data_IF_140347435262
#
_entry.id   IF_140347435262
#
_cell.length_a   1.000
_cell.length_b   1.000
_cell.length_c   1.000
_cell.angle_alpha   90.00
_cell.angle_beta   90.00
_cell.angle_gamma   90.00
#
_symmetry.space_group_name_H-M   'P 1'
#
loop_
_entity.id
_entity.type
_entity.pdbx_description
1 polymer ?
#
# COMPACT_ATOMS: atom_id res chain seq x y z
N UNK A 1 26.57 -45.99 74.43
CA UNK A 1 25.19 -44.89 74.84
C UNK A 1 24.95 -44.35 73.78
N UNK A 2 23.75 -44.00 73.38
CA UNK A 2 22.98 -43.11 71.63
C UNK A 2 23.61 -43.23 71.18
N UNK A 3 23.25 -43.46 69.66
CA UNK A 3 21.62 -43.37 68.85
C UNK A 3 21.95 -41.77 67.78
N UNK A 4 22.06 -42.16 66.70
CA UNK A 4 21.23 -41.68 65.70
C UNK A 4 22.03 -40.29 65.50
N UNK A 5 22.27 -39.92 63.70
CA UNK A 5 21.01 -39.19 63.02
C UNK A 5 21.87 -38.85 61.74
N UNK A 6 21.31 -39.69 60.13
CA UNK A 6 21.33 -39.38 59.34
C UNK A 6 20.90 -38.10 58.75
N UNK A 7 21.77 -37.05 58.23
CA UNK A 7 20.70 -35.97 56.70
C UNK A 7 21.58 -35.59 56.01
N UNK A 8 21.16 -35.88 55.53
CA UNK A 8 21.84 -34.26 53.46
C UNK A 8 21.87 -33.49 54.13
N UNK A 9 22.72 -32.32 52.98
CA UNK A 9 22.25 -31.28 52.80
C UNK A 9 23.61 -31.25 50.96
N UNK A 10 22.89 -30.85 50.28
CA UNK A 10 23.63 -30.74 49.28
C UNK A 10 24.10 -28.78 49.34
N UNK A 11 24.74 -28.18 48.83
CA UNK A 11 25.17 -26.83 48.31
C UNK A 11 26.48 -26.90 47.67
N UNK A 12 26.15 -26.47 46.25
CA UNK A 12 26.57 -25.13 45.17
C UNK A 12 27.89 -25.37 45.22
N UNK A 13 28.59 -24.86 44.16
CA UNK A 13 28.10 -24.39 42.56
C UNK A 13 29.54 -24.27 41.54
N UNK A 14 29.41 -24.19 40.50
CA UNK A 14 30.18 -23.37 39.41
C UNK A 14 29.55 -24.21 38.07
N UNK A 15 29.09 -23.43 37.01
CA UNK A 15 28.78 -22.54 36.11
C UNK A 15 29.94 -22.86 35.05
N UNK A 16 29.81 -23.64 34.22
CA UNK A 16 30.66 -23.05 32.68
C UNK A 16 29.65 -23.64 31.81
N UNK A 17 28.98 -22.73 31.38
CA UNK A 17 28.33 -22.94 29.91
C UNK A 17 28.83 -22.96 29.01
N UNK A 18 29.24 -23.81 28.11
CA UNK A 18 29.63 -23.96 26.99
C UNK A 18 29.18 -24.92 25.60
N UNK A 19 28.13 -24.35 24.53
CA UNK A 19 27.62 -25.38 23.77
C UNK A 19 26.43 -25.25 23.20
N UNK A 20 26.15 -23.85 23.02
CA UNK A 20 24.97 -24.11 21.75
C UNK A 20 25.24 -23.51 20.66
N UNK A 21 26.24 -23.95 19.98
CA UNK A 21 25.94 -23.73 18.35
C UNK A 21 25.03 -24.52 17.63
N UNK A 22 24.35 -24.03 16.57
CA UNK A 22 23.90 -24.00 15.70
C UNK A 22 22.66 -25.58 15.63
N UNK A 23 21.29 -24.56 15.88
CA UNK A 23 20.27 -24.73 15.27
C UNK A 23 20.16 -23.32 14.35
N UNK A 24 21.14 -23.73 13.28
CA UNK A 24 20.53 -22.89 12.11
C UNK A 24 19.28 -23.43 11.86
N UNK A 25 18.43 -23.04 11.99
CA UNK A 25 17.05 -23.66 11.57
C UNK A 25 16.97 -23.30 9.94
N UNK A 26 16.34 -24.09 9.13
CA UNK A 26 16.32 -23.81 7.81
C UNK A 26 15.33 -22.97 8.01
N UNK A 27 15.56 -21.47 7.98
CA UNK A 27 14.57 -20.42 7.99
C UNK A 27 14.05 -20.45 6.11
N UNK A 28 13.00 -20.68 6.57
CA UNK A 28 11.95 -20.65 5.36
C UNK A 28 12.45 -19.01 4.72
N UNK A 29 12.41 -19.39 3.14
CA UNK A 29 12.54 -18.06 2.42
C UNK A 29 11.51 -16.86 2.37
N UNK A 30 10.11 -17.14 2.90
CA UNK A 30 9.18 -16.80 3.77
C UNK A 30 8.91 -15.88 4.84
N UNK A 31 10.22 -16.28 5.79
CA UNK A 31 9.88 -15.92 6.99
C UNK A 31 10.72 -14.31 7.40
N UNK A 32 9.51 -13.59 8.12
CA UNK A 32 10.54 -11.93 8.37
C UNK A 32 11.49 -12.37 9.60
N UNK A 33 12.69 -11.42 8.87
CA UNK A 33 13.70 -11.45 9.59
C UNK A 33 13.44 -9.58 10.23
N UNK A 34 14.20 -9.56 11.45
CA UNK A 34 14.57 -8.31 12.06
C UNK A 34 14.70 -7.05 10.93
N UNK A 35 15.41 -7.92 10.32
CA UNK A 35 16.26 -6.40 9.17
C UNK A 35 15.06 -6.08 8.10
N UNK A 36 14.01 -7.04 7.68
CA UNK A 36 13.20 -6.94 6.89
C UNK A 36 12.50 -6.08 7.33
N UNK A 37 11.82 -6.33 8.68
CA UNK A 37 10.61 -5.43 9.19
C UNK A 37 10.70 -3.84 9.39
N UNK A 38 11.72 -4.16 9.81
CA UNK A 38 12.56 -2.14 10.05
C UNK A 38 12.72 -1.66 8.80
N UNK A 39 12.77 -2.31 7.80
CA UNK A 39 12.53 -1.29 6.69
C UNK A 39 11.17 -1.75 5.75
N UNK A 40 10.65 -2.51 6.26
CA UNK A 40 9.27 -1.88 6.39
C UNK A 40 8.54 -0.91 6.74
N UNK A 41 8.94 -0.50 8.02
CA UNK A 41 8.34 0.32 8.80
C UNK A 41 9.07 1.25 8.50
N UNK A 42 10.14 1.80 8.42
CA UNK A 42 11.01 2.52 7.50
C UNK A 42 10.15 3.30 6.17
N UNK A 43 9.88 2.39 5.74
CA UNK A 43 9.16 2.37 4.11
C UNK A 43 7.26 2.74 4.47
N UNK A 44 6.92 2.50 5.38
CA UNK A 44 5.45 2.97 5.51
C UNK A 44 5.35 4.29 6.37
N UNK A 45 6.84 4.85 6.39
CA UNK A 45 6.60 6.21 6.59
C UNK A 45 6.59 6.85 5.72
N UNK A 46 6.46 6.98 4.19
CA UNK A 46 6.24 7.40 3.34
C UNK A 46 5.55 6.90 2.31
N UNK A 47 5.04 5.84 2.43
CA UNK A 47 4.11 5.07 1.70
C UNK A 47 2.84 4.56 2.62
N UNK A 48 1.88 4.81 2.78
CA UNK A 48 0.68 5.08 3.51
C UNK A 48 -0.16 4.03 2.86
N UNK A 49 -0.53 2.40 2.98
CA UNK A 49 -1.22 1.88 2.36
C UNK A 49 -2.25 1.50 2.68
N UNK A 50 -3.00 2.98 3.02
CA UNK A 50 -4.61 2.87 3.34
C UNK A 50 -5.51 4.14 2.53
N UNK A 51 -6.48 3.70 2.54
CA UNK A 51 -7.32 4.99 2.00
C UNK A 51 -7.49 5.03 0.22
N UNK A 52 -7.80 5.94 -0.33
CA UNK A 52 -8.08 6.05 -1.59
C UNK A 52 -7.01 5.64 -2.54
N UNK A 53 -5.40 5.56 -2.08
CA UNK A 53 -4.21 5.46 -2.64
C UNK A 53 -3.93 4.52 -2.14
N UNK A 54 -4.36 3.27 -1.58
CA UNK A 54 -3.45 2.23 -0.98
C UNK A 54 -2.98 1.52 -1.66
N UNK A 55 -3.93 1.10 -2.83
CA UNK A 55 -2.91 0.13 -3.95
C UNK A 55 -2.05 0.41 -4.26
N UNK A 56 -1.72 1.54 -4.40
CA UNK A 56 -0.41 2.56 -4.96
C UNK A 56 0.74 2.63 -4.15
N UNK A 57 0.54 2.72 -2.87
CA UNK A 57 1.30 2.77 -2.38
C UNK A 57 1.82 1.32 -1.82
N UNK A 58 0.77 0.01 -1.87
CA UNK A 58 0.48 -1.00 -2.23
C UNK A 58 2.31 -1.40 -2.93
N UNK A 59 1.95 -1.22 -4.45
CA UNK A 59 2.59 -1.00 -5.44
C UNK A 59 4.17 -0.74 -4.97
N UNK A 60 4.39 0.28 -4.41
CA UNK A 60 5.69 0.97 -3.89
C UNK A 60 6.58 0.52 -3.04
N UNK A 61 5.47 -0.11 -1.67
CA UNK A 61 6.05 -0.90 -0.79
C UNK A 61 6.54 -2.28 -1.56
N UNK A 62 5.65 -2.90 -2.28
CA UNK A 62 6.61 -4.13 -2.60
C UNK A 62 7.69 -3.32 -3.70
N UNK A 63 8.03 -2.94 -3.94
CA UNK A 63 9.51 -2.44 -5.17
C UNK A 63 10.21 -2.12 -4.10
N UNK A 64 10.18 -1.69 -3.32
CA UNK A 64 11.26 -0.80 -2.04
C UNK A 64 11.50 -1.61 -0.98
N UNK A 65 10.93 -3.23 -1.05
CA UNK A 65 10.83 -4.39 -0.48
C UNK A 65 11.60 -5.26 -1.00
N UNK A 66 11.94 -5.41 -1.94
CA UNK A 66 12.57 -6.16 -3.10
C UNK A 66 13.84 -5.16 -3.58
N UNK A 67 13.75 -4.06 -4.24
CA UNK A 67 14.85 -3.31 -4.63
C UNK A 67 14.88 -2.27 -3.63
N UNK A 68 16.83 -1.99 -3.37
CA UNK A 68 17.52 -1.26 -2.61
C UNK A 68 17.65 0.23 -3.69
N UNK A 69 17.44 1.20 -3.60
CA UNK A 69 17.66 2.21 -4.75
C UNK A 69 18.95 3.12 -3.72
N UNK A 70 20.02 3.66 -4.66
CA UNK A 70 21.04 4.16 -4.03
C UNK A 70 20.70 5.87 -3.32
N UNK A 71 19.48 6.26 -4.22
CA UNK A 71 18.94 7.40 -3.65
C UNK A 71 17.70 7.51 -2.85
N UNK A 72 17.37 6.29 -2.27
CA UNK A 72 16.44 6.29 -1.15
C UNK A 72 16.74 7.31 0.24
N UNK A 73 15.77 8.17 0.08
CA UNK A 73 15.63 9.07 1.83
C UNK A 73 15.84 7.88 3.12
N UNK A 74 15.77 6.74 3.06
CA UNK A 74 16.21 6.17 3.87
C UNK A 74 17.63 5.59 4.36
N UNK A 75 18.80 5.06 5.45
CA UNK A 75 19.80 4.34 5.89
C UNK A 75 19.60 3.11 4.98
N UNK A 76 19.72 3.25 3.77
CA UNK A 76 19.44 2.09 2.85
C UNK A 76 20.64 0.92 2.89
N UNK A 77 22.39 1.29 3.55
CA UNK A 77 23.10 0.84 3.47
C UNK A 77 22.99 0.18 4.45
N UNK A 78 22.11 -0.65 5.70
CA UNK A 78 21.71 -1.22 6.59
C UNK A 78 21.24 -2.47 6.09
N UNK A 79 20.48 -2.53 4.70
CA UNK A 79 19.58 -3.33 4.19
C UNK A 79 21.01 -3.98 3.32
N UNK A 80 22.05 -3.44 2.46
CA UNK A 80 23.20 -3.96 2.16
C UNK A 80 23.71 -5.18 2.39
N UNK A 81 24.16 -6.15 1.26
CA UNK A 81 25.11 -6.57 1.26
C UNK A 81 26.71 -6.29 1.88
N UNK A 82 27.83 -6.91 2.45
CA UNK A 82 28.87 -6.17 3.02
C UNK A 82 29.62 -6.51 1.35
N UNK A 83 29.01 -7.42 0.48
CA UNK A 83 30.13 -6.92 -0.75
C UNK A 83 29.34 -5.38 -1.31
N UNK A 84 27.91 -5.32 -1.74
CA UNK A 84 27.67 -4.55 -2.18
C UNK A 84 28.10 -2.67 -1.52
N UNK A 85 28.18 -2.99 -0.37
CA UNK A 85 28.26 -1.83 0.21
C UNK A 85 29.73 -1.53 -0.31
N UNK A 86 30.24 -2.25 -0.18
CA UNK A 86 31.99 -2.01 -0.73
C UNK A 86 32.11 -1.85 -2.01
N UNK A 87 31.02 -2.84 -3.23
CA UNK A 87 31.61 -1.91 -4.75
C UNK A 87 30.41 -0.39 -4.20
N UNK A 88 29.55 -0.01 -3.21
CA UNK A 88 29.19 1.67 -3.06
C UNK A 88 29.73 2.63 -2.94
N UNK A 89 30.67 1.99 -2.01
CA UNK A 89 31.61 2.86 -1.54
C UNK A 89 33.24 3.00 -2.15
N UNK A 90 33.34 1.94 -3.20
CA UNK A 90 34.77 2.24 -3.90
C UNK A 90 34.56 2.33 -5.32
N UNK A 91 33.10 2.35 -5.67
CA UNK A 91 32.95 2.85 -7.62
C UNK A 91 32.09 3.65 -7.12
N UNK A 92 32.28 5.13 -7.84
CA UNK A 92 31.58 6.54 -8.10
C UNK A 92 30.65 5.98 -9.51
N UNK A 93 29.53 6.28 -9.22
CA UNK A 93 28.45 6.17 -10.24
C UNK A 93 28.80 7.07 -11.07
N UNK A 94 28.79 6.29 -12.34
CA UNK A 94 28.92 7.33 -13.30
C UNK A 94 27.87 7.28 -14.60
N UNK A 95 26.54 6.50 -14.36
CA UNK A 95 25.57 6.02 -15.55
C UNK A 95 24.60 7.20 -14.98
N UNK A 96 24.69 8.20 -14.33
CA UNK A 96 23.63 9.36 -13.73
C UNK A 96 22.02 9.02 -13.81
N UNK A 97 21.88 7.02 -13.34
CA UNK A 97 20.92 6.79 -13.03
C UNK A 97 21.29 6.08 -11.62
N UNK A 98 20.39 6.45 -10.27
CA UNK A 98 20.43 5.35 -9.06
C UNK A 98 20.84 4.04 -9.66
N UNK A 99 21.64 3.23 -8.67
CA UNK A 99 22.19 1.96 -8.27
C UNK A 99 20.80 1.37 -7.55
N UNK A 100 20.58 0.00 -8.21
CA UNK A 100 19.29 -0.78 -7.53
C UNK A 100 20.00 -2.37 -6.81
N UNK A 101 20.08 -2.39 -6.18
CA UNK A 101 20.28 -3.49 -5.30
C UNK A 101 19.41 -4.40 -4.50
N UNK A 102 19.44 -5.34 -4.35
CA UNK A 102 18.79 -6.50 -3.76
C UNK A 102 19.02 -6.69 -2.31
N UNK A 103 18.12 -6.25 -1.36
CA UNK A 103 18.37 -6.34 0.27
C UNK A 103 18.81 -7.83 0.38
N UNK A 104 19.56 -7.47 1.53
CA UNK A 104 20.30 -8.83 2.38
C UNK A 104 19.66 -9.77 2.78
N UNK A 105 18.29 -9.57 3.38
CA UNK A 105 17.38 -10.30 4.11
C UNK A 105 16.39 -11.30 2.20
N UNK A 106 16.30 -12.62 3.24
CA UNK A 106 15.87 -13.57 2.42
C UNK A 106 14.19 -12.98 1.54
N UNK A 107 13.59 -12.37 2.39
CA UNK A 107 12.06 -12.58 1.48
C UNK A 107 12.15 -11.63 0.78
N UNK A 108 11.18 -12.13 -0.22
CA UNK A 108 10.94 -11.22 -1.20
C UNK A 108 8.84 -11.09 -0.94
N UNK A 109 8.59 -10.36 -0.30
CA UNK A 109 7.21 -10.10 0.29
C UNK A 109 6.58 -9.88 -1.14
N UNK A 110 5.31 -10.26 -1.24
CA UNK A 110 3.98 -10.04 -2.18
C UNK A 110 3.41 -8.72 -1.44
N UNK A 111 2.79 -7.99 -2.13
CA UNK A 111 1.44 -7.58 -1.72
C UNK A 111 1.10 -8.46 -0.82
N UNK A 112 0.20 -9.29 -1.01
CA UNK A 112 -0.36 -10.15 0.03
C UNK A 112 0.05 -10.59 1.28
N UNK A 113 1.28 -10.87 1.16
CA UNK A 113 2.24 -11.12 2.58
C UNK A 113 2.53 -9.83 3.35
N UNK A 114 2.82 -8.52 2.75
CA UNK A 114 2.84 -7.44 3.66
C UNK A 114 1.53 -6.86 3.99
N UNK A 115 0.16 -7.01 3.40
CA UNK A 115 -0.96 -6.74 3.86
C UNK A 115 -1.60 -7.99 5.28
N UNK A 116 -0.62 -8.91 5.07
CA UNK A 116 -1.02 -9.98 5.95
C UNK A 116 -0.29 -9.45 7.49
N UNK A 117 1.22 -9.51 7.19
CA UNK A 117 1.65 -8.85 8.10
C UNK A 117 1.42 -7.48 8.74
N UNK A 118 0.94 -6.64 8.12
CA UNK A 118 -0.38 -5.07 8.23
C UNK A 118 -1.21 -5.52 9.29
N UNK A 119 -1.98 -6.54 8.68
CA UNK A 119 -2.94 -6.54 9.84
C UNK A 119 -2.79 -7.41 10.90
N UNK A 120 -1.80 -7.89 10.96
CA UNK A 120 -1.02 -8.93 12.32
C UNK A 120 -0.94 -7.59 13.12
N UNK A 121 -0.48 -6.78 12.71
CA UNK A 121 0.14 -5.29 13.41
C UNK A 121 -0.96 -3.98 13.86
N UNK A 122 -1.18 -3.95 13.00
CA UNK A 122 -2.59 -2.74 12.88
C UNK A 122 -3.75 -2.98 12.65
N UNK A 123 -4.63 -2.14 13.29
CA UNK A 123 -6.38 -2.37 13.38
C UNK A 123 -6.50 -1.45 11.51
N UNK A 124 -6.11 -2.43 10.72
CA UNK A 124 -6.01 -2.37 8.97
C UNK A 124 -7.98 -1.63 8.88
N UNK A 125 -8.90 -1.79 9.45
CA UNK A 125 -10.33 -1.50 9.67
C UNK A 125 -10.39 -0.04 10.01
N UNK A 126 -9.94 0.35 11.15
CA UNK A 126 -9.73 1.29 12.37
C UNK A 126 -8.95 2.63 11.23
N UNK A 127 -7.97 2.14 11.14
CA UNK A 127 -7.03 3.13 10.19
C UNK A 127 -7.67 3.65 8.40
N UNK A 128 -8.70 2.83 7.67
CA UNK A 128 -9.07 3.05 6.87
C UNK A 128 -10.51 4.19 6.95
N UNK A 129 -11.03 3.84 8.18
CA UNK A 129 -12.23 4.70 8.28
C UNK A 129 -11.48 6.39 9.36
N UNK A 130 -10.47 6.24 9.08
CA UNK A 130 -9.96 7.37 9.73
C UNK A 130 -9.02 8.21 8.49
N UNK A 131 -8.95 7.73 7.51
CA UNK A 131 -8.50 8.53 5.94
C UNK A 131 -9.52 9.30 5.78
N UNK A 132 -9.02 10.02 5.25
CA UNK A 132 -9.87 11.60 4.60
C UNK A 132 -10.40 11.02 3.01
N UNK A 133 -11.66 11.17 2.73
CA UNK A 133 -12.03 10.96 1.57
C UNK A 133 -12.20 12.17 0.94
N UNK A 134 -11.50 12.24 0.18
CA UNK A 134 -11.79 13.70 -0.87
C UNK A 134 -13.28 13.94 -1.29
N UNK A 135 -13.82 15.28 -1.20
CA UNK A 135 -15.15 15.74 -1.35
C UNK A 135 -15.34 15.51 -3.08
N UNK A 136 -16.42 14.78 -3.30
CA UNK A 136 -17.10 14.30 -4.54
C UNK A 136 -16.33 13.26 -5.06
N UNK A 137 -14.91 12.45 -4.36
CA UNK A 137 -14.62 11.15 -5.13
C UNK A 137 -15.79 10.42 -4.88
N UNK A 138 -16.16 10.06 -4.14
CA UNK A 138 -17.99 9.41 -3.96
C UNK A 138 -19.10 9.94 -4.25
N UNK A 139 -19.43 11.22 -4.95
CA UNK A 139 -20.22 11.47 -5.63
C UNK A 139 -20.78 11.18 -7.36
N UNK A 140 -21.37 10.01 -7.29
CA UNK A 140 -22.30 9.98 -8.54
C UNK A 140 -22.82 10.83 -9.70
N UNK A 141 -22.23 11.58 -10.56
CA UNK A 141 -22.47 12.60 -11.13
C UNK A 141 -22.76 11.49 -12.89
N UNK A 142 -23.72 11.92 -13.35
CA UNK A 142 -24.70 12.00 -14.65
C UNK A 142 -23.65 12.14 -15.79
N UNK A 143 -22.97 11.38 -16.61
CA UNK A 143 -21.97 11.66 -17.50
C UNK A 143 -22.70 12.47 -18.47
N UNK A 144 -22.38 14.28 -18.67
CA UNK A 144 -22.75 15.37 -19.22
C UNK A 144 -21.33 15.59 -20.32
N UNK A 145 -21.61 15.78 -21.71
CA UNK A 145 -20.73 15.90 -22.92
C UNK A 145 -20.82 17.50 -22.50
N UNK A 146 -19.26 18.07 -22.77
CA UNK A 146 -19.69 19.65 -22.47
C UNK A 146 -20.28 20.46 -23.35
N UNK A 147 -21.15 21.11 -23.47
CA UNK A 147 -22.07 22.03 -23.93
C UNK A 147 -21.12 23.06 -24.84
N UNK A 148 -20.05 22.90 -24.50
CA UNK A 148 -19.39 24.30 -25.19
C UNK A 148 -18.58 23.99 -26.41
N UNK A 149 -17.60 22.25 -26.24
CA UNK A 149 -17.18 21.63 -26.81
C UNK A 149 -17.83 21.36 -27.89
N UNK A 150 -19.27 20.59 -27.55
CA UNK A 150 -20.05 19.39 -28.25
C UNK A 150 -20.95 19.89 -28.41
N UNK A 151 -21.87 20.84 -28.01
CA UNK A 151 -22.88 21.28 -28.01
C UNK A 151 -23.78 21.38 -29.59
N UNK A 152 -23.19 21.78 -30.88
CA UNK A 152 -23.27 21.47 -31.98
C UNK A 152 -23.54 20.56 -32.39
N UNK A 153 -22.68 19.49 -32.05
CA UNK A 153 -23.22 17.84 -32.64
C UNK A 153 -24.46 17.23 -31.57
N UNK A 154 -24.59 17.88 -30.62
CA UNK A 154 -25.65 17.43 -29.54
C UNK A 154 -26.69 17.98 -30.20
N UNK A 155 -26.85 19.10 -30.76
CA UNK A 155 -27.97 19.68 -31.17
C UNK A 155 -28.37 18.77 -32.57
N UNK A 156 -27.44 18.70 -33.41
CA UNK A 156 -27.51 17.86 -34.88
C UNK A 156 -27.96 16.55 -34.60
N UNK A 157 -27.22 16.23 -33.72
CA UNK A 157 -28.12 14.52 -33.32
C UNK A 157 -29.43 14.62 -32.92
N UNK A 158 -29.78 15.42 -32.19
CA UNK A 158 -31.41 16.12 -31.90
C UNK A 158 -32.34 16.22 -33.41
N UNK A 159 -31.47 17.00 -33.59
CA UNK A 159 -32.36 17.27 -35.27
C UNK A 159 -32.51 16.24 -36.28
N UNK A 160 -31.39 14.86 -36.21
CA UNK A 160 -31.30 13.66 -37.00
C UNK A 160 -32.44 12.56 -36.48
N UNK A 161 -32.40 12.93 -34.77
CA UNK A 161 -33.52 11.98 -34.57
C UNK A 161 -34.48 11.92 -34.21
N UNK A 162 -35.17 13.72 -34.85
CA UNK A 162 -36.41 14.18 -34.60
C UNK A 162 -36.93 13.91 -35.94
N UNK A 163 -36.08 13.30 -37.28
CA UNK A 163 -36.14 12.77 -38.44
C UNK A 163 -37.04 11.28 -38.46
N UNK A 164 -36.43 10.54 -37.47
CA UNK A 164 -37.52 9.29 -37.38
C UNK A 164 -38.47 9.20 -36.38
N UNK A 165 -39.84 10.04 -37.41
CA UNK A 165 -41.08 9.14 -36.72
C UNK A 165 -41.87 7.98 -36.83
N UNK A 166 -41.41 7.13 -35.66
CA UNK A 166 -41.71 5.53 -35.49
C UNK A 166 -43.67 6.20 -35.74
N UNK A 167 -44.38 5.38 -37.05
CA UNK A 167 -46.06 6.10 -36.95
C UNK A 167 -46.67 6.09 -35.69
N UNK A 168 -46.93 7.14 -35.19
CA UNK A 168 -47.66 7.22 -33.65
C UNK A 168 -49.00 6.22 -34.46
N UNK A 169 -49.55 5.62 -34.01
CA UNK A 169 -50.65 5.09 -33.47
C UNK A 169 -51.63 6.04 -32.69
N UNK A 170 -52.94 6.82 -33.40
CA UNK A 170 -53.25 8.04 -32.46
C UNK A 170 -54.44 7.64 -31.59
N UNK A 171 -53.77 7.39 -30.42
CA UNK A 171 -54.66 7.95 -29.28
C UNK A 171 -54.94 9.33 -28.23
N UNK A 172 -55.30 10.26 -28.06
CA UNK A 172 -55.65 10.79 -26.24
C UNK A 172 -54.71 11.69 -26.09
N UNK A 173 -55.42 12.94 -25.81
CA UNK A 173 -54.80 14.31 -25.52
C UNK A 173 -54.31 14.19 -23.49
N UNK A 174 -52.88 14.74 -23.57
CA UNK A 174 -53.39 15.47 -21.54
C UNK A 174 -51.72 16.17 -22.21
N UNK A 175 -52.23 17.29 -22.20
CA UNK A 175 -51.17 18.83 -21.79
C UNK A 175 -51.15 19.11 -20.46
N UNK A 176 -49.37 18.39 -19.76
CA UNK A 176 -48.85 19.28 -18.94
C UNK A 176 -47.85 20.38 -19.25
N UNK A 177 -48.48 21.52 -18.70
CA UNK A 177 -47.79 23.22 -18.93
C UNK A 177 -46.30 22.58 -18.20
N UNK A 178 -45.20 22.75 -18.58
CA UNK A 178 -44.36 22.92 -17.84
C UNK A 178 -43.84 25.09 -17.28
N UNK A 179 -43.75 25.16 -16.24
CA UNK A 179 -43.51 26.41 -15.77
C UNK A 179 -42.15 26.88 -15.66
N UNK A 180 -41.42 27.66 -16.67
CA UNK A 180 -40.56 28.25 -16.78
C UNK A 180 -39.82 29.04 -15.35
N UNK A 181 -38.93 28.55 -15.11
CA UNK A 181 -38.47 29.15 -13.94
C UNK A 181 -37.70 29.74 -14.36
N UNK A 182 -37.39 31.37 -14.05
CA UNK A 182 -36.96 32.66 -14.28
C UNK A 182 -35.42 32.57 -13.94
N UNK A 183 -34.65 32.86 -14.49
CA UNK A 183 -33.14 33.22 -13.92
C UNK A 183 -32.90 34.52 -12.66
N UNK A 184 -32.75 34.22 -11.81
CA UNK A 184 -32.03 35.31 -10.68
C UNK A 184 -30.82 35.36 -11.19
N UNK A 185 -30.25 36.43 -11.33
CA UNK A 185 -28.90 37.06 -10.99
C UNK A 185 -28.72 37.55 -9.67
N UNK A 186 -27.70 36.92 -9.03
CA UNK A 186 -27.24 37.83 -7.66
C UNK A 186 -26.14 38.40 -8.19
N UNK A 187 -25.66 39.61 -8.01
CA UNK A 187 -24.48 40.11 -7.79
C UNK A 187 -23.65 39.99 -6.42
#
# INVERSE_FOLDING_TARGET
>A
MNEENSQSMDARESSVMEGEELQQSSSSSFEWCVDSEIRLFKKLLSHKPAGVSKHFHMSCLVDYMNNVYEDEDTDFEDVLTSEDLHELTTKRNTTGKPRVFRPRYKIRPTAELIWKKLENMYDMKEIEKNEAIPEGLLEESEFCLPEDDFGDLLRKKDELSKGFVAPQASSGQSATRRKQRESGMHF
#
